data_IF_604775938493
#
_entry.id   IF_604775938493
#
_cell.length_a   1.000
_cell.length_b   1.000
_cell.length_c   1.000
_cell.angle_alpha   90.00
_cell.angle_beta   90.00
_cell.angle_gamma   90.00
#
_symmetry.space_group_name_H-M   'P 1'
#
loop_
_entity.id
_entity.type
_entity.pdbx_description
1 polymer ?
#
# COMPACT_ATOMS: atom_id res chain seq x y z
N UNK A 1 41.24 49.84 48.26
CA UNK A 1 40.29 50.18 49.42
C UNK A 1 39.41 49.37 49.73
N UNK A 2 39.41 48.55 51.12
CA UNK A 2 37.61 47.62 51.24
C UNK A 2 36.88 47.18 50.24
N UNK A 3 36.39 45.74 50.50
CA UNK A 3 36.14 44.87 52.04
C UNK A 3 35.30 43.70 51.54
N UNK A 4 35.45 42.63 52.07
CA UNK A 4 35.64 41.28 52.31
C UNK A 4 33.73 40.58 52.58
N UNK A 5 33.75 39.42 52.37
CA UNK A 5 32.75 38.63 53.25
C UNK A 5 31.40 38.60 51.79
N UNK A 6 30.57 37.02 51.41
CA UNK A 6 31.42 35.68 52.05
C UNK A 6 29.75 34.68 51.43
N UNK A 7 29.64 33.93 52.04
CA UNK A 7 28.90 32.31 52.06
C UNK A 7 28.16 31.70 50.18
N UNK A 8 28.88 30.53 50.31
CA UNK A 8 28.34 29.59 50.68
C UNK A 8 27.26 29.24 49.84
N UNK A 9 26.84 28.28 48.88
CA UNK A 9 26.06 27.72 48.21
C UNK A 9 26.14 25.92 48.21
N UNK A 10 26.10 25.34 48.77
CA UNK A 10 26.25 23.95 49.21
C UNK A 10 26.45 22.80 47.64
N UNK A 11 27.54 21.86 47.21
CA UNK A 11 27.97 21.38 47.00
C UNK A 11 26.67 20.01 46.99
N UNK A 12 25.73 20.17 46.24
CA UNK A 12 24.65 19.42 45.54
C UNK A 12 23.70 19.31 44.47
N UNK A 13 24.14 19.59 43.56
CA UNK A 13 23.80 19.48 42.03
C UNK A 13 24.12 19.48 40.95
N UNK A 14 24.95 17.82 40.94
CA UNK A 14 25.53 17.23 39.67
C UNK A 14 25.01 15.88 40.05
N UNK A 15 24.25 15.41 40.31
CA UNK A 15 23.73 14.10 40.32
C UNK A 15 23.11 13.66 38.37
N UNK A 16 23.62 13.09 37.82
CA UNK A 16 23.20 12.31 36.59
C UNK A 16 22.68 12.35 35.40
N UNK A 17 23.37 13.19 34.74
CA UNK A 17 22.88 13.37 33.04
C UNK A 17 22.78 12.08 32.20
N UNK A 18 23.69 11.06 33.05
CA UNK A 18 23.54 9.63 32.24
C UNK A 18 22.51 8.22 32.29
N UNK A 19 21.51 9.16 33.24
CA UNK A 19 20.51 8.11 33.34
C UNK A 19 18.84 8.00 32.37
N UNK A 20 19.00 9.00 31.48
CA UNK A 20 18.00 9.42 30.33
C UNK A 20 18.20 8.85 29.10
N UNK A 21 19.27 8.01 28.61
CA UNK A 21 19.62 7.50 27.05
C UNK A 21 19.43 6.01 27.63
N UNK A 22 18.42 5.53 28.79
CA UNK A 22 17.87 3.98 28.90
C UNK A 22 16.56 3.65 28.64
N UNK A 23 16.11 4.85 27.83
CA UNK A 23 14.62 4.63 27.82
C UNK A 23 14.27 3.20 27.12
N UNK A 24 14.63 2.31 27.33
CA UNK A 24 13.83 0.74 26.97
C UNK A 24 13.59 0.75 25.48
N UNK A 25 14.75 0.07 24.80
CA UNK A 25 14.96 0.10 23.19
C UNK A 25 14.05 -1.18 23.05
N UNK A 26 13.52 -1.73 24.55
CA UNK A 26 12.35 -2.79 24.30
C UNK A 26 11.08 -2.89 24.11
N UNK A 27 10.76 -1.31 24.29
CA UNK A 27 9.13 -0.84 24.21
C UNK A 27 9.38 -0.53 22.29
N UNK A 28 9.90 -0.20 21.67
CA UNK A 28 10.00 -0.04 19.77
C UNK A 28 10.02 -1.66 19.65
N UNK A 29 10.70 -1.87 19.84
CA UNK A 29 11.14 -3.81 19.71
C UNK A 29 9.99 -4.51 20.18
N UNK A 30 9.09 -4.64 20.67
CA UNK A 30 7.78 -5.16 21.40
C UNK A 30 6.69 -4.61 20.43
N UNK A 31 6.81 -3.43 19.92
CA UNK A 31 5.71 -2.93 18.80
C UNK A 31 5.94 -3.26 17.81
N UNK A 32 7.33 -3.20 16.87
CA UNK A 32 7.69 -3.93 16.23
C UNK A 32 7.35 -5.20 16.06
N UNK A 33 7.56 -6.61 17.04
CA UNK A 33 7.26 -7.80 17.17
C UNK A 33 5.60 -7.85 16.77
N UNK A 34 5.18 -7.16 17.47
CA UNK A 34 3.68 -7.51 17.64
C UNK A 34 3.04 -6.50 16.45
N UNK A 35 3.23 -5.75 15.40
CA UNK A 35 3.51 -5.14 14.60
C UNK A 35 3.51 -6.69 13.25
N UNK A 36 5.15 -7.06 13.64
CA UNK A 36 4.83 -8.46 12.76
C UNK A 36 4.41 -9.26 12.83
N UNK A 37 3.56 -9.70 13.96
CA UNK A 37 3.07 -10.69 14.37
C UNK A 37 1.26 -10.42 13.89
N UNK A 38 0.83 -8.97 14.37
CA UNK A 38 -0.20 -9.50 13.66
C UNK A 38 -0.38 -9.09 11.89
N UNK A 39 0.77 -8.66 11.24
CA UNK A 39 1.08 -9.11 9.64
C UNK A 39 0.60 -10.06 9.37
N UNK A 40 1.41 -11.47 10.30
CA UNK A 40 1.59 -12.50 9.76
C UNK A 40 0.31 -13.00 10.58
N UNK A 41 -0.49 -12.61 11.11
CA UNK A 41 -2.13 -13.34 11.50
C UNK A 41 -2.57 -12.57 10.12
N UNK A 42 -2.99 -11.61 9.47
CA UNK A 42 -3.60 -11.04 9.06
C UNK A 42 -3.44 -12.09 7.76
N UNK A 43 -2.11 -12.17 6.91
CA UNK A 43 -1.38 -13.18 6.02
C UNK A 43 -2.11 -14.20 6.46
N UNK A 44 -2.26 -15.27 7.24
CA UNK A 44 -2.42 -16.32 8.05
C UNK A 44 -3.91 -16.42 7.94
N UNK A 45 -4.87 -15.85 8.01
CA UNK A 45 -6.12 -15.93 7.84
C UNK A 45 -6.67 -16.15 6.51
N UNK A 46 -5.78 -15.78 5.59
CA UNK A 46 -5.77 -15.64 3.84
C UNK A 46 -6.73 -14.58 3.67
N UNK A 47 -7.53 -13.99 4.78
CA UNK A 47 -8.51 -12.60 3.82
C UNK A 47 -8.15 -11.48 2.86
N UNK A 48 -6.59 -11.37 4.44
CA UNK A 48 -6.06 -10.10 3.63
C UNK A 48 -5.40 -10.39 2.04
N UNK A 49 -4.94 -11.62 1.73
CA UNK A 49 -4.77 -12.02 0.29
C UNK A 49 -5.82 -11.78 -0.67
N UNK A 50 -7.48 -12.61 -0.07
CA UNK A 50 -8.53 -12.78 -1.13
C UNK A 50 -8.80 -11.01 -1.36
N UNK A 51 -8.59 -10.16 -0.38
CA UNK A 51 -8.91 -8.36 -0.42
C UNK A 51 -7.73 -7.91 -1.80
N UNK A 52 -6.82 -7.72 -1.33
CA UNK A 52 -5.30 -7.44 -2.17
C UNK A 52 -5.60 -7.99 -3.87
N UNK A 53 -5.87 -9.42 -3.91
CA UNK A 53 -6.34 -10.13 -4.92
C UNK A 53 -7.53 -9.98 -6.02
N UNK A 54 -9.03 -9.18 -5.41
CA UNK A 54 -9.75 -8.49 -5.66
C UNK A 54 -9.73 -7.25 -6.38
N UNK A 55 -8.42 -6.54 -5.77
CA UNK A 55 -8.29 -5.48 -6.20
C UNK A 55 -7.34 -5.26 -7.19
N UNK A 56 -6.48 -5.75 -7.36
CA UNK A 56 -5.40 -6.31 -8.47
C UNK A 56 -6.08 -6.12 -9.84
N UNK A 57 -6.89 -6.44 -10.41
CA UNK A 57 -7.46 -6.21 -11.69
C UNK A 57 -8.01 -4.72 -12.32
N UNK A 58 -8.21 -3.78 -11.03
CA UNK A 58 -8.41 -2.25 -11.58
C UNK A 58 -7.08 -1.90 -11.87
N UNK A 59 -6.31 -2.39 -11.58
CA UNK A 59 -4.43 -2.16 -11.41
C UNK A 59 -4.04 -2.36 -12.74
N UNK A 60 -3.76 -3.67 -13.21
CA UNK A 60 -3.43 -4.68 -13.91
C UNK A 60 -4.25 -4.71 -15.49
N UNK A 61 -5.28 -4.27 -15.38
CA UNK A 61 -6.69 -4.50 -16.54
C UNK A 61 -6.60 -2.82 -16.98
N UNK A 62 -5.85 -1.82 -16.35
CA UNK A 62 -6.31 -0.13 -16.80
C UNK A 62 -4.80 0.12 -17.61
N UNK A 63 -3.78 -0.56 -16.54
CA UNK A 63 -2.25 -0.44 -17.31
C UNK A 63 -1.86 -1.15 -18.78
N UNK A 64 -3.23 -2.28 -19.11
CA UNK A 64 -2.85 -3.23 -20.13
C UNK A 64 -3.39 -2.51 -21.13
N UNK A 65 -4.67 -1.93 -20.78
CA UNK A 65 -5.58 -1.53 -21.59
C UNK A 65 -5.26 -0.19 -22.00
N UNK A 66 -4.29 0.46 -21.23
CA UNK A 66 -4.04 1.86 -21.46
C UNK A 66 -2.89 1.84 -22.44
N UNK A 67 -1.85 0.90 -22.36
CA UNK A 67 -0.49 0.33 -22.84
C UNK A 67 -1.09 0.28 -24.29
N UNK A 68 -1.61 -1.14 -24.32
CA UNK A 68 -2.52 -1.29 -25.89
C UNK A 68 -2.62 0.18 -26.58
N UNK A 69 -3.63 1.29 -26.32
CA UNK A 69 -4.49 1.70 -26.60
C UNK A 69 -3.27 3.47 -27.33
N UNK A 70 -2.38 3.31 -26.16
CA UNK A 70 -1.07 4.11 -26.68
C UNK A 70 -0.71 3.63 -28.16
N UNK A 71 -0.47 2.40 -28.21
CA UNK A 71 0.13 2.23 -29.60
C UNK A 71 -1.07 2.87 -30.85
N UNK A 72 -2.11 2.50 -30.61
CA UNK A 72 -3.12 3.87 -31.45
C UNK A 72 -3.33 4.53 -31.31
N UNK A 73 -3.42 5.29 -30.79
CA UNK A 73 -3.58 6.56 -30.52
C UNK A 73 -3.67 7.70 -31.00
N UNK A 74 -2.50 7.55 -31.88
CA UNK A 74 -1.87 8.64 -32.22
C UNK A 74 -1.53 10.23 -31.12
N UNK A 75 -1.91 11.02 -32.38
CA UNK A 75 -1.95 12.64 -31.28
C UNK A 75 -2.47 12.48 -29.64
N UNK A 76 -1.79 11.87 -28.85
CA UNK A 76 -2.23 12.06 -27.69
C UNK A 76 -2.69 13.80 -27.33
N UNK A 77 -2.15 15.09 -27.56
CA UNK A 77 -2.87 16.41 -27.29
C UNK A 77 -4.28 16.54 -27.72
N UNK A 78 -4.47 16.27 -29.38
CA UNK A 78 -5.77 16.36 -30.07
C UNK A 78 -6.74 15.28 -29.94
N UNK A 79 -6.31 14.15 -28.99
CA UNK A 79 -7.10 12.66 -28.92
C UNK A 79 -8.21 12.89 -27.63
N UNK A 80 -9.57 12.88 -28.18
CA UNK A 80 -10.58 13.03 -27.25
C UNK A 80 -10.50 12.26 -25.83
N UNK A 81 -9.95 11.36 -26.08
CA UNK A 81 -9.34 10.32 -24.70
C UNK A 81 -7.63 10.43 -24.13
N UNK A 82 -7.26 11.52 -24.48
CA UNK A 82 -5.49 11.49 -24.25
C UNK A 82 -5.32 11.89 -23.23
N UNK A 83 -6.08 12.31 -22.48
CA UNK A 83 -5.39 12.31 -20.67
C UNK A 83 -5.36 10.83 -20.68
N UNK A 84 -6.30 10.02 -20.25
CA UNK A 84 -7.00 8.83 -20.21
C UNK A 84 -6.04 8.07 -20.70
N UNK A 85 -5.82 7.75 -21.31
CA UNK A 85 -4.58 6.86 -22.18
C UNK A 85 -3.18 7.00 -21.62
N UNK A 86 -2.91 8.51 -21.34
CA UNK A 86 -1.64 8.39 -21.47
C UNK A 86 -0.84 8.45 -19.79
N UNK A 87 -2.49 8.77 -19.00
CA UNK A 87 -2.97 8.28 -17.57
C UNK A 87 -2.38 6.71 -17.27
N UNK A 88 -2.71 5.94 -18.17
CA UNK A 88 -3.02 4.33 -17.72
C UNK A 88 -1.40 3.77 -18.72
N UNK A 89 -1.11 4.44 -19.22
CA UNK A 89 0.14 4.03 -20.32
C UNK A 89 1.18 4.41 -19.45
N UNK A 90 1.23 5.39 -18.46
CA UNK A 90 2.03 6.02 -17.87
C UNK A 90 2.98 5.14 -17.28
N UNK A 91 4.28 5.03 -17.10
CA UNK A 91 5.46 4.08 -16.41
C UNK A 91 5.49 4.35 -15.14
N UNK A 92 4.83 5.37 -13.97
CA UNK A 92 4.90 5.99 -13.31
C UNK A 92 3.77 4.73 -12.29
N UNK A 93 2.37 4.57 -13.70
CA UNK A 93 1.59 4.17 -12.99
C UNK A 93 2.01 2.39 -13.42
N UNK A 94 2.66 1.68 -14.51
CA UNK A 94 3.16 0.49 -14.36
C UNK A 94 3.75 -0.08 -13.07
N UNK A 95 4.60 0.78 -12.38
CA UNK A 95 5.42 0.94 -11.59
C UNK A 95 4.27 0.46 -9.99
N UNK A 96 3.58 1.30 -10.00
CA UNK A 96 2.62 1.43 -9.00
C UNK A 96 1.80 -0.18 -9.23
N UNK A 97 1.38 -0.61 -10.40
CA UNK A 97 0.71 -2.14 -11.07
C UNK A 97 1.74 -3.55 -10.14
N UNK A 98 2.99 -3.04 -10.38
CA UNK A 98 4.32 -3.75 -10.47
C UNK A 98 4.22 -4.13 -8.80
N UNK A 99 4.56 -2.90 -7.94
CA UNK A 99 4.01 -2.83 -6.44
C UNK A 99 2.64 -3.74 -6.13
N UNK A 100 1.71 -3.56 -6.82
CA UNK A 100 0.60 -4.30 -6.11
C UNK A 100 0.50 -5.56 -6.27
N UNK A 101 1.09 -6.11 -7.64
CA UNK A 101 1.23 -7.39 -7.54
C UNK A 101 2.40 -8.47 -6.77
N UNK A 102 2.92 -7.72 -6.57
CA UNK A 102 4.08 -8.18 -5.23
C UNK A 102 3.59 -8.07 -3.92
N UNK A 103 2.95 -7.22 -3.78
CA UNK A 103 1.40 -7.42 -2.69
C UNK A 103 0.61 -8.66 -2.99
N UNK A 104 0.74 -9.01 -3.92
CA UNK A 104 -0.56 -10.18 -4.15
C UNK A 104 0.38 -11.50 -3.84
N UNK A 105 1.71 -11.42 -4.67
CA UNK A 105 2.72 -12.64 -4.49
C UNK A 105 2.81 -12.49 -3.14
N UNK A 106 3.58 -11.95 -2.40
CA UNK A 106 3.60 -11.73 -1.21
C UNK A 106 2.36 -12.54 -0.17
N UNK A 107 1.36 -12.06 0.02
CA UNK A 107 0.37 -12.18 0.28
C UNK A 107 -0.27 -13.81 0.35
N UNK A 108 0.12 -14.40 -0.70
CA UNK A 108 0.16 -15.62 -1.62
C UNK A 108 1.50 -16.69 -0.96
N UNK A 109 2.18 -16.14 -0.22
CA UNK A 109 3.15 -16.93 0.19
C UNK A 109 2.90 -17.83 1.30
N UNK A 110 3.62 -18.73 1.87
CA UNK A 110 2.68 -19.95 2.98
C UNK A 110 1.74 -19.68 2.70
N UNK A 111 0.22 -19.52 2.19
CA UNK A 111 -0.81 -19.64 2.52
C UNK A 111 -1.23 -20.97 2.18
N UNK A 112 -2.29 -21.67 2.66
CA UNK A 112 -2.97 -23.08 2.06
C UNK A 112 -3.15 -23.21 0.76
N UNK A 113 -3.37 -24.10 -0.60
CA UNK A 113 -3.73 -24.18 -1.42
C UNK A 113 -4.96 -23.50 -1.91
N UNK A 114 -5.64 -24.10 -0.62
CA UNK A 114 -7.47 -23.33 -0.70
C UNK A 114 -7.34 -22.39 -0.20
N UNK A 115 -6.57 -21.48 -0.21
CA UNK A 115 -6.44 -20.06 -0.09
C UNK A 115 -5.88 -19.45 -1.03
N UNK A 116 -5.18 -19.85 -1.62
CA UNK A 116 -4.70 -19.72 -3.25
C UNK A 116 -5.72 -19.43 -4.21
N UNK A 117 -5.97 -20.39 -3.82
CA UNK A 117 -7.56 -21.05 -4.93
C UNK A 117 -8.75 -19.32 -4.79
N UNK A 118 -8.81 -19.18 -3.56
CA UNK A 118 -9.91 -17.86 -3.12
C UNK A 118 -9.89 -16.54 -3.66
N UNK A 119 -7.55 -16.76 -3.29
CA UNK A 119 -7.52 -15.49 -4.29
C UNK A 119 -7.30 -15.30 -5.50
N UNK A 120 -7.21 -16.40 -6.48
CA UNK A 120 -7.24 -16.67 -7.46
C UNK A 120 -8.93 -16.36 -8.36
N UNK A 121 -9.66 -16.78 -7.38
CA UNK A 121 -11.11 -16.63 -7.57
C UNK A 121 -11.81 -15.47 -7.50
N UNK A 122 -11.69 -14.09 -6.88
CA UNK A 122 -11.51 -12.80 -6.49
C UNK A 122 -10.83 -12.66 -7.35
N UNK A 123 -9.88 -12.34 -7.67
CA UNK A 123 -9.00 -11.88 -9.15
C UNK A 123 -9.76 -12.75 -10.25
N UNK A 124 -10.30 -12.90 -10.46
CA UNK A 124 -11.43 -13.51 -11.35
C UNK A 124 -12.45 -13.06 -11.86
N UNK A 125 -13.12 -13.01 -10.39
CA UNK A 125 -14.55 -12.57 -10.24
C UNK A 125 -14.37 -10.86 -10.20
N UNK A 126 -13.34 -9.92 -9.94
CA UNK A 126 -13.10 -8.81 -10.27
C UNK A 126 -12.72 -8.33 -11.21
N UNK A 127 -12.19 -8.97 -12.23
CA UNK A 127 -11.94 -8.57 -13.97
C UNK A 127 -13.32 -9.10 -14.06
N UNK A 128 -14.43 -9.88 -14.09
CA UNK A 128 -15.37 -10.03 -14.53
C UNK A 128 -15.79 -8.34 -14.42
N UNK A 129 -16.22 -7.75 -13.21
CA UNK A 129 -16.52 -6.89 -12.98
C UNK A 129 -15.95 -5.58 -13.68
N UNK A 130 -14.50 -5.56 -13.80
CA UNK A 130 -14.14 -4.40 -15.09
C UNK A 130 -15.07 -5.09 -15.92
N UNK A 131 -14.34 -5.82 -16.62
CA UNK A 131 -15.54 -6.14 -18.21
C UNK A 131 -16.98 -5.83 -18.27
N UNK A 132 -17.58 -6.06 -16.96
CA UNK A 132 -19.26 -5.72 -16.80
C UNK A 132 -19.15 -3.90 -16.83
N UNK A 133 -18.00 -3.35 -15.77
CA UNK A 133 -18.21 -1.97 -16.34
C UNK A 133 -18.10 -1.13 -17.47
N UNK A 134 -17.33 -1.66 -18.13
CA UNK A 134 -16.72 -1.07 -19.58
C UNK A 134 -18.25 -1.57 -20.67
N UNK A 135 -19.18 -2.61 -20.09
CA UNK A 135 -20.26 -3.12 -20.95
C UNK A 135 -21.60 -2.61 -20.74
N UNK A 136 -21.42 -1.96 -19.39
CA UNK A 136 -22.34 -0.78 -18.50
C UNK A 136 -22.42 0.18 -19.28
N UNK A 137 -20.97 0.62 -19.57
CA UNK A 137 -20.51 2.15 -20.05
C UNK A 137 -21.40 2.28 -21.35
N UNK A 138 -20.76 1.31 -22.00
CA UNK A 138 -21.39 1.39 -23.14
C UNK A 138 -22.41 1.23 -23.76
N UNK A 139 -23.35 0.48 -23.35
CA UNK A 139 -24.84 0.37 -23.09
C UNK A 139 -25.69 1.28 -22.55
N UNK A 140 -24.44 1.83 -21.95
CA UNK A 140 -25.23 3.28 -21.33
C UNK A 140 -26.43 2.85 -20.52
N UNK A 141 -26.04 1.67 -19.68
CA UNK A 141 -27.01 0.98 -18.54
C UNK A 141 -27.78 1.83 -17.31
N UNK A 142 -28.71 2.37 -17.09
CA UNK A 142 -29.26 2.90 -16.21
C UNK A 142 -30.12 2.21 -15.35
N UNK A 143 -30.04 2.62 -13.56
CA UNK A 143 -30.55 1.94 -12.77
C UNK A 143 -31.86 1.19 -12.73
N UNK A 144 -32.59 0.42 -12.47
CA UNK A 144 -33.58 -0.12 -12.79
C UNK A 144 -34.64 0.39 -11.10
N UNK A 145 -34.54 1.37 -11.16
CA UNK A 145 -35.69 2.25 -10.25
C UNK A 145 -36.38 3.49 -10.24
#
# INVERSE_FOLDING_TARGET
>A
MSSTLGAFTTRAEQSDKRRWTDVDDRSETASDEVESALEAAQLASGEYGIAVAAVLPCFWIYQVVGTELLDTAGDLEKHPYGDWIGMYANPVFAEETKIVRGIVDRAAEGVLELQRQRMRDAFVQASRYEWMFWDAAWRMETWPI
#
